data_IF_097452082659
#
_entry.id   IF_097452082659
#
_cell.length_a   1.000
_cell.length_b   1.000
_cell.length_c   1.000
_cell.angle_alpha   90.00
_cell.angle_beta   90.00
_cell.angle_gamma   90.00
#
_symmetry.space_group_name_H-M   'P 1'
#
loop_
_entity.id
_entity.type
_entity.pdbx_description
1 polymer ?
#
# COMPACT_ATOMS: atom_id res chain seq x y z
N UNK A 1 11.66 -7.37 -15.28
CA UNK A 1 11.23 -7.06 -14.12
C UNK A 1 10.77 -5.12 -13.77
N UNK A 2 9.66 -4.95 -13.81
CA UNK A 2 9.49 -3.24 -14.26
C UNK A 2 7.97 -3.59 -13.82
N UNK A 3 7.24 -3.66 -12.36
CA UNK A 3 5.99 -3.44 -12.41
C UNK A 3 6.19 -2.82 -10.94
N UNK A 4 6.67 -3.65 -10.08
CA UNK A 4 6.26 -3.54 -8.61
C UNK A 4 7.06 -1.88 -7.86
N UNK A 5 8.00 -1.54 -8.11
CA UNK A 5 8.97 -0.89 -7.57
C UNK A 5 8.67 0.68 -7.82
N UNK A 6 7.86 0.65 -8.79
CA UNK A 6 7.31 2.06 -9.06
C UNK A 6 5.75 2.65 -8.94
N UNK A 7 4.90 1.46 -7.91
CA UNK A 7 3.64 1.36 -7.83
C UNK A 7 3.63 2.80 -6.67
N UNK A 8 4.23 3.14 -5.42
CA UNK A 8 3.95 4.32 -4.69
C UNK A 8 4.04 5.53 -5.27
N UNK A 9 4.74 5.85 -6.17
CA UNK A 9 5.29 6.89 -7.19
C UNK A 9 3.61 6.96 -8.32
N UNK A 10 3.05 5.83 -8.84
CA UNK A 10 1.94 5.72 -9.19
C UNK A 10 0.91 6.21 -8.96
N UNK A 11 0.10 5.69 -7.25
CA UNK A 11 -0.58 6.28 -6.81
C UNK A 11 -0.13 7.34 -6.15
N UNK A 12 0.60 7.80 -5.95
CA UNK A 12 0.52 9.22 -5.50
C UNK A 12 0.24 10.47 -7.03
N UNK A 13 0.17 9.89 -8.51
CA UNK A 13 -0.43 10.67 -9.21
C UNK A 13 -1.91 10.34 -9.13
N UNK A 14 -2.60 9.86 -8.73
CA UNK A 14 -4.25 10.19 -8.26
C UNK A 14 -4.63 11.49 -8.17
N UNK A 15 -5.78 11.57 -8.14
CA UNK A 15 -6.17 12.36 -7.86
C UNK A 15 -6.12 12.67 -5.85
N UNK A 16 -5.85 13.49 -5.39
CA UNK A 16 -5.83 13.12 -3.65
C UNK A 16 -6.49 12.67 -2.92
N UNK A 17 -7.95 12.52 -3.20
CA UNK A 17 -8.60 11.48 -2.57
C UNK A 17 -8.59 9.91 -2.69
N UNK A 18 -8.02 9.29 -3.87
CA UNK A 18 -7.75 8.62 -4.13
C UNK A 18 -6.58 8.14 -4.01
N UNK A 19 -6.19 8.25 -3.95
CA UNK A 19 -4.25 7.64 -3.76
C UNK A 19 -4.30 6.91 -2.76
N UNK A 20 -4.97 6.73 -1.79
CA UNK A 20 -5.02 5.67 -0.19
C UNK A 20 -6.13 4.69 -0.48
N UNK A 21 -6.75 4.61 -1.55
CA UNK A 21 -7.96 4.03 -1.94
C UNK A 21 -7.74 1.99 -2.04
N UNK A 22 -6.18 1.95 -2.69
CA UNK A 22 -5.64 0.80 -3.53
C UNK A 22 -5.15 0.38 -1.49
N UNK A 23 -4.54 1.17 -0.68
CA UNK A 23 -3.85 0.52 0.10
C UNK A 23 -4.81 -0.02 1.26
N UNK A 24 -5.90 1.29 1.72
CA UNK A 24 -7.03 1.12 2.83
C UNK A 24 -8.13 -0.15 2.09
N UNK A 25 -8.80 0.27 0.87
CA UNK A 25 -9.93 -1.12 0.88
C UNK A 25 -9.42 -2.17 0.74
N UNK A 26 -8.01 -2.35 -0.08
CA UNK A 26 -7.60 -4.18 -0.77
C UNK A 26 -5.96 -4.54 -0.34
N UNK A 27 -5.26 -3.73 0.02
CA UNK A 27 -3.66 -4.06 1.01
C UNK A 27 -3.64 -3.99 2.13
N UNK A 28 -4.58 -3.19 2.93
CA UNK A 28 -5.04 -3.10 4.48
C UNK A 28 -5.26 -4.33 4.67
N UNK A 29 -6.71 -4.61 4.69
CA UNK A 29 -7.45 -5.63 4.47
C UNK A 29 -6.44 -7.02 4.69
N UNK A 30 -6.18 -7.18 3.08
CA UNK A 30 -5.55 -8.46 2.59
C UNK A 30 -4.24 -8.58 3.60
N UNK A 31 -3.23 -7.57 3.67
CA UNK A 31 -2.08 -7.54 4.96
C UNK A 31 -2.37 -8.26 5.97
N UNK A 32 -3.90 -7.80 6.71
CA UNK A 32 -3.82 -8.72 7.72
C UNK A 32 -4.60 -10.10 7.87
N UNK A 33 -5.08 -10.58 6.61
CA UNK A 33 -5.15 -11.96 6.19
C UNK A 33 -3.80 -12.54 5.92
N UNK A 34 -3.28 -11.85 5.55
CA UNK A 34 -1.80 -12.93 5.45
C UNK A 34 -1.04 -12.93 6.79
N UNK A 35 -1.11 -11.84 7.34
CA UNK A 35 -0.37 -11.90 8.88
C UNK A 35 -1.12 -12.94 9.41
N UNK A 36 -2.20 -12.95 9.74
CA UNK A 36 -2.94 -14.15 10.74
C UNK A 36 -3.07 -15.28 9.85
N UNK A 37 -2.78 -15.81 8.70
CA UNK A 37 -2.11 -16.89 8.23
C UNK A 37 -0.45 -16.72 8.44
N UNK A 38 0.16 -16.63 8.90
CA UNK A 38 1.47 -16.59 9.54
C UNK A 38 2.81 -15.97 8.31
N UNK A 39 1.92 -15.95 7.26
CA UNK A 39 2.77 -15.06 5.92
C UNK A 39 3.04 -13.55 6.30
N UNK A 40 3.95 -13.34 7.20
CA UNK A 40 4.84 -12.37 7.50
C UNK A 40 5.20 -11.42 6.49
N UNK A 41 6.70 -12.23 5.73
CA UNK A 41 7.15 -11.28 4.86
C UNK A 41 5.83 -10.59 3.37
N UNK A 42 5.08 -11.75 3.43
CA UNK A 42 4.12 -11.08 2.05
C UNK A 42 2.83 -10.05 3.15
N UNK A 43 2.72 -10.18 3.85
CA UNK A 43 1.93 -9.38 4.74
C UNK A 43 2.79 -8.00 4.83
N UNK A 44 4.17 -7.81 5.24
CA UNK A 44 4.73 -6.87 4.79
C UNK A 44 4.55 -5.84 3.93
N UNK A 45 4.83 -6.78 2.48
CA UNK A 45 5.20 -6.26 1.56
C UNK A 45 3.79 -5.71 0.41
N UNK A 46 2.93 -6.27 0.81
CA UNK A 46 1.52 -5.38 -0.07
C UNK A 46 0.96 -4.38 0.91
N UNK A 47 1.20 -4.45 2.20
CA UNK A 47 0.91 -3.18 2.81
C UNK A 47 1.64 -2.07 2.40
N UNK A 48 3.14 -2.10 2.12
CA UNK A 48 4.51 -1.35 2.28
C UNK A 48 4.35 -0.97 0.62
N UNK A 49 3.84 -1.40 -0.14
CA UNK A 49 4.15 -0.94 -1.61
C UNK A 49 3.11 -0.43 -2.26
N UNK A 50 1.91 -0.83 -1.25
CA UNK A 50 0.62 0.03 -1.49
C UNK A 50 0.55 1.54 -1.16
N UNK A 51 1.51 2.08 -0.25
CA UNK A 51 1.39 3.30 0.37
C UNK A 51 1.99 4.29 -0.95
N UNK A 52 1.16 5.32 -1.22
CA UNK A 52 1.80 6.31 -2.41
C UNK A 52 2.79 6.86 -1.63
N UNK A 53 3.64 7.74 -2.72
CA UNK A 53 4.55 8.63 -2.14
C UNK A 53 3.81 9.91 -1.79
N UNK A 54 4.22 9.98 -0.23
CA UNK A 54 3.65 11.31 0.71
C UNK A 54 4.79 12.25 1.47
N UNK A 55 4.82 12.63 2.26
CA UNK A 55 5.38 13.39 3.11
C UNK A 55 5.64 13.18 3.99
N UNK A 56 6.42 12.74 4.99
CA UNK A 56 6.37 12.05 6.54
C UNK A 56 5.22 12.77 7.09
N UNK A 57 4.60 11.95 7.91
CA UNK A 57 3.22 12.14 8.68
C UNK A 57 2.27 12.65 8.47
N UNK A 58 2.11 12.82 7.18
CA UNK A 58 0.96 13.34 6.23
C UNK A 58 0.09 12.20 6.19
N UNK A 59 0.73 10.79 6.16
CA UNK A 59 -0.52 9.63 5.85
C UNK A 59 -1.75 9.58 6.66
N UNK A 60 -3.10 9.36 5.51
CA UNK A 60 -4.27 9.17 5.74
C UNK A 60 -4.37 7.61 6.36
N UNK A 61 -4.85 7.49 7.73
CA UNK A 61 -5.99 6.39 7.96
C UNK A 61 -7.01 6.10 7.63
#
# INVERSE_FOLDING_TARGET
>A
MIVVTDLPRLLARLPERWRWTAHNLVAHPLSEILYQVGLRRWSDLVHDITIPEHTPGSGRV
#
